data_IF_545754097137
#
_entry.id   IF_545754097137
#
_cell.length_a   1.000
_cell.length_b   1.000
_cell.length_c   1.000
_cell.angle_alpha   90.00
_cell.angle_beta   90.00
_cell.angle_gamma   90.00
#
_symmetry.space_group_name_H-M   'P 1'
#
loop_
_entity.id
_entity.type
_entity.pdbx_description
1 polymer ?
#
# COMPACT_ATOMS: atom_id res chain seq x y z
N UNK A 1 7.99 18.28 -10.42
CA UNK A 1 8.34 17.16 -9.80
C UNK A 1 9.15 16.10 -9.78
N UNK A 2 10.27 15.54 -8.77
CA UNK A 2 10.17 14.48 -8.61
C UNK A 2 9.48 12.84 -8.33
N UNK A 3 8.98 12.45 -9.02
CA UNK A 3 7.97 11.36 -8.93
C UNK A 3 9.00 10.30 -8.09
N UNK A 4 7.72 9.75 -7.14
CA UNK A 4 8.37 8.90 -6.18
C UNK A 4 8.38 7.19 -7.56
N UNK A 5 9.44 6.73 -6.91
CA UNK A 5 9.20 5.00 -7.75
C UNK A 5 7.86 4.30 -7.75
N UNK A 6 7.32 3.54 -8.03
CA UNK A 6 6.21 2.80 -7.77
C UNK A 6 6.91 0.96 -7.33
N UNK A 7 6.01 0.62 -6.71
CA UNK A 7 6.34 -0.61 -5.92
C UNK A 7 5.47 -1.74 -6.71
N UNK A 8 5.72 -2.69 -7.35
CA UNK A 8 5.08 -3.76 -7.92
C UNK A 8 5.70 -5.31 -7.08
N UNK A 9 4.85 -5.68 -6.80
CA UNK A 9 5.27 -7.29 -5.99
C UNK A 9 3.63 -7.66 -6.65
N UNK A 10 4.28 -9.11 -7.05
CA UNK A 10 4.31 -10.68 -7.46
C UNK A 10 3.85 -12.15 -6.91
N UNK A 11 2.86 -12.50 -6.14
CA UNK A 11 2.57 -14.24 -6.15
C UNK A 11 1.54 -14.36 -6.93
N UNK A 12 2.41 -15.87 -7.56
CA UNK A 12 1.74 -16.73 -8.65
C UNK A 12 1.17 -17.91 -7.76
N UNK A 13 0.40 -18.26 -6.93
CA UNK A 13 -0.01 -19.31 -6.95
C UNK A 13 -0.56 -20.31 -7.59
N UNK A 14 -1.19 -20.50 -9.11
CA UNK A 14 -1.62 -21.27 -10.10
C UNK A 14 -3.14 -21.86 -10.43
N UNK A 15 -3.80 -20.88 -8.91
CA UNK A 15 -5.07 -21.61 -8.78
C UNK A 15 -5.93 -20.49 -8.35
N UNK A 16 -7.39 -20.33 -9.17
CA UNK A 16 -7.64 -19.50 -8.92
C UNK A 16 -7.85 -18.27 -9.09
N UNK A 17 -8.58 -17.32 -8.88
CA UNK A 17 -8.90 -15.75 -9.18
C UNK A 17 -7.64 -14.39 -9.31
N UNK A 18 -7.11 -14.10 -10.07
CA UNK A 18 -5.98 -12.90 -9.60
C UNK A 18 -6.82 -11.79 -8.18
N UNK A 19 -6.14 -11.61 -7.48
CA UNK A 19 -6.82 -10.39 -6.43
C UNK A 19 -5.42 -9.21 -6.82
N UNK A 20 -5.94 -8.19 -7.36
CA UNK A 20 -5.36 -6.64 -7.38
C UNK A 20 -5.38 -6.04 -5.68
N UNK A 21 -3.81 -5.72 -5.27
CA UNK A 21 -3.74 -5.26 -4.24
C UNK A 21 -3.16 -3.35 -4.99
N UNK A 22 -4.32 -2.41 -4.29
CA UNK A 22 -3.81 -1.24 -4.88
C UNK A 22 -3.40 -0.49 -3.84
N UNK A 23 -2.52 0.88 -4.19
CA UNK A 23 -2.16 1.75 -3.20
C UNK A 23 -1.23 2.63 -3.57
N UNK A 24 -0.79 4.06 -3.09
CA UNK A 24 -0.11 4.75 -3.00
C UNK A 24 1.05 5.05 -2.12
N UNK A 25 2.22 5.58 -2.64
CA UNK A 25 3.37 6.10 -1.89
C UNK A 25 3.43 7.25 -1.27
N UNK A 26 3.44 8.30 -2.25
CA UNK A 26 3.00 9.60 -2.52
C UNK A 26 2.32 10.00 -1.45
N UNK A 27 2.61 11.45 -0.55
CA UNK A 27 1.46 11.83 -0.05
C UNK A 27 1.51 13.48 -0.43
N UNK A 28 0.19 14.49 -0.43
CA UNK A 28 -0.15 15.57 -0.36
C UNK A 28 1.11 16.91 0.33
N UNK A 29 1.43 16.59 1.40
CA UNK A 29 1.90 17.39 2.39
C UNK A 29 3.49 16.92 2.51
N UNK A 30 4.43 17.72 2.78
CA UNK A 30 5.89 17.36 3.83
C UNK A 30 5.43 17.51 5.04
N UNK A 31 5.76 16.66 5.65
CA UNK A 31 6.75 17.20 7.45
C UNK A 31 6.33 16.70 8.67
N UNK A 32 4.72 16.08 8.42
CA UNK A 32 3.94 15.94 10.00
C UNK A 32 5.31 14.50 10.35
N UNK A 33 5.85 14.76 11.43
CA UNK A 33 6.32 13.40 12.05
C UNK A 33 5.57 12.38 12.57
N UNK A 34 5.86 11.13 12.57
CA UNK A 34 5.15 10.50 12.94
C UNK A 34 5.22 10.36 14.38
N UNK A 35 3.94 10.30 15.19
CA UNK A 35 3.75 10.43 16.37
C UNK A 35 2.94 9.17 17.00
N UNK A 36 2.37 9.22 18.23
CA UNK A 36 0.84 8.31 18.43
C UNK A 36 0.99 8.97 20.12
N UNK A 37 -0.46 9.12 20.22
CA UNK A 37 -0.85 9.69 21.24
C UNK A 37 -2.28 8.59 21.61
N UNK A 38 -2.19 7.85 22.56
CA UNK A 38 -3.00 6.76 22.90
C UNK A 38 -3.38 5.94 21.39
N UNK A 39 -4.58 5.58 21.35
CA UNK A 39 -4.77 5.19 20.00
C UNK A 39 -5.08 5.44 18.88
N UNK A 40 -4.36 7.22 18.60
CA UNK A 40 -4.51 7.87 17.47
C UNK A 40 -2.84 8.02 17.04
N UNK A 41 -2.67 7.74 15.89
CA UNK A 41 -1.75 7.92 14.85
C UNK A 41 -1.58 8.94 14.53
N UNK A 42 -0.48 9.82 14.61
CA UNK A 42 -0.55 10.89 13.83
C UNK A 42 0.96 11.22 12.81
N UNK A 43 0.81 11.50 11.77
CA UNK A 43 1.82 11.99 10.69
C UNK A 43 1.69 12.00 9.41
N UNK A 44 2.13 12.90 8.53
CA UNK A 44 2.13 12.36 7.33
C UNK A 44 1.69 11.15 6.21
N UNK A 45 0.74 11.20 5.99
CA UNK A 45 0.66 9.97 5.00
C UNK A 45 -0.09 8.92 6.08
N UNK A 46 -0.45 8.84 7.60
CA UNK A 46 -0.80 7.83 8.63
C UNK A 46 -2.28 7.56 7.80
N UNK A 47 -3.43 8.74 7.57
CA UNK A 47 -4.45 8.01 6.85
C UNK A 47 -4.53 7.68 5.69
N UNK A 48 -3.84 8.41 4.43
CA UNK A 48 -3.82 8.90 3.13
C UNK A 48 -2.11 8.19 2.48
N UNK A 49 -1.91 7.38 2.22
CA UNK A 49 -2.25 6.02 2.59
C UNK A 49 -1.35 5.31 3.21
N UNK A 50 -0.24 5.72 3.40
CA UNK A 50 0.66 4.61 4.22
C UNK A 50 -0.29 3.72 5.49
N UNK A 51 -0.89 4.41 6.18
CA UNK A 51 -1.49 2.82 7.11
C UNK A 51 -2.51 2.08 6.51
N UNK A 52 -3.05 2.35 4.96
CA UNK A 52 -3.89 1.17 4.65
C UNK A 52 -2.60 0.34 4.02
N UNK A 53 -1.78 0.98 3.29
CA UNK A 53 -0.34 0.36 3.08
C UNK A 53 -0.09 -0.78 4.23
N UNK A 54 0.35 -0.71 5.43
CA UNK A 54 0.76 -1.41 6.17
C UNK A 54 -0.44 -2.17 6.92
N UNK A 55 -1.78 -1.79 6.61
CA UNK A 55 -2.86 -2.97 6.72
C UNK A 55 -2.80 -3.84 5.77
N UNK A 56 -2.84 -3.86 4.63
CA UNK A 56 -2.44 -4.52 3.40
C UNK A 56 -1.09 -5.46 3.97
N UNK A 57 -0.03 -5.25 4.11
CA UNK A 57 1.19 -5.88 4.38
C UNK A 57 1.00 -6.80 5.81
N UNK A 58 0.03 -6.47 6.48
CA UNK A 58 0.15 -7.35 7.74
C UNK A 58 -1.51 -8.06 7.41
N UNK A 59 -2.09 -7.86 6.70
CA UNK A 59 -3.12 -8.76 6.27
C UNK A 59 -2.20 -10.16 5.57
N UNK A 60 -1.60 -9.85 4.31
CA UNK A 60 -0.81 -10.61 3.54
C UNK A 60 0.01 -10.90 4.77
N UNK A 61 0.70 -10.74 5.59
CA UNK A 61 1.65 -11.70 6.25
C UNK A 61 1.21 -12.49 7.33
N UNK A 62 -0.53 -12.25 7.77
CA UNK A 62 -1.50 -13.17 8.72
C UNK A 62 -2.00 -14.18 7.67
N UNK A 63 -2.15 -13.73 6.32
CA UNK A 63 -3.04 -14.80 5.07
C UNK A 63 -1.82 -16.15 5.21
N UNK A 64 -0.39 -15.32 4.83
CA UNK A 64 1.10 -16.38 4.78
C UNK A 64 1.00 -17.30 5.89
N UNK A 65 0.99 -16.91 7.18
CA UNK A 65 1.35 -17.53 8.48
C UNK A 65 0.12 -18.29 8.61
N UNK A 66 -1.09 -18.48 8.00
CA UNK A 66 -2.08 -19.44 8.10
C UNK A 66 -2.09 -19.94 7.03
N UNK A 67 -1.51 -20.42 6.04
CA UNK A 67 -1.09 -20.81 4.67
C UNK A 67 -2.12 -20.68 3.76
N UNK A 68 -2.83 -19.71 4.19
CA UNK A 68 -3.98 -19.14 3.30
C UNK A 68 -4.07 -18.57 1.88
N UNK A 69 -2.37 -18.02 1.48
CA UNK A 69 -1.75 -17.51 0.32
C UNK A 69 -1.05 -18.46 -0.47
N UNK A 70 -0.91 -19.51 0.47
CA UNK A 70 0.01 -20.90 -0.77
C UNK A 70 -0.51 -20.72 -2.08
N UNK A 71 -1.78 -21.06 -2.69
CA UNK A 71 -2.10 -21.16 -4.34
C UNK A 71 -2.86 -20.06 -4.83
N UNK A 72 -2.52 -18.60 -3.59
CA UNK A 72 -3.64 -17.37 -4.20
C UNK A 72 -2.20 -16.97 -5.26
N UNK A 73 -3.14 -16.75 -6.06
CA UNK A 73 -2.65 -15.32 -7.21
C UNK A 73 -2.90 -13.80 -6.41
N UNK A 74 -1.69 -12.72 -6.31
CA UNK A 74 -2.17 -11.60 -5.62
C UNK A 74 -0.86 -10.36 -6.52
N UNK A 75 -1.50 -9.47 -6.41
CA UNK A 75 -0.66 -8.55 -7.26
C UNK A 75 -0.84 -7.61 -6.16
N UNK A 76 0.51 -6.58 -5.83
CA UNK A 76 0.50 -5.82 -4.97
C UNK A 76 0.69 -4.86 -5.89
N UNK A 77 0.29 -3.46 -6.56
CA UNK A 77 0.99 -2.04 -6.92
C UNK A 77 0.35 -1.21 -5.71
N UNK A 78 1.96 -0.28 -5.59
CA UNK A 78 1.35 0.84 -5.12
C UNK A 78 2.65 2.18 -6.12
N UNK A 79 1.52 2.84 -6.29
CA UNK A 79 1.89 3.86 -7.23
C UNK A 79 2.75 5.01 -6.34
N UNK A 80 2.77 5.96 -7.06
CA UNK A 80 4.22 6.94 -6.40
C UNK A 80 4.05 8.63 -7.04
N UNK A 81 2.35 8.77 -7.31
CA UNK A 81 1.86 9.66 -7.70
C UNK A 81 0.47 9.77 -7.83
N UNK A 82 -0.26 9.32 -6.93
CA UNK A 82 -1.72 8.78 -6.92
C UNK A 82 -2.38 10.96 -6.80
N UNK A 83 -1.47 11.24 -5.77
CA UNK A 83 -1.71 12.92 -5.01
C UNK A 83 -1.13 13.94 -6.23
N UNK A 84 -0.72 13.40 -7.04
CA UNK A 84 -0.60 14.40 -8.12
C UNK A 84 -2.11 14.29 -9.54
N UNK A 85 -2.94 14.46 -9.27
CA UNK A 85 -3.85 14.80 -10.33
C UNK A 85 -3.07 14.89 -11.57
N UNK A 86 -3.29 13.90 -12.82
CA UNK A 86 -2.48 14.39 -13.68
C UNK A 86 -2.85 15.01 -14.24
N UNK A 87 -1.73 16.09 -14.75
CA UNK A 87 -1.99 16.92 -15.67
C UNK A 87 -3.18 16.68 -17.23
N UNK A 88 -4.37 17.13 -17.08
CA UNK A 88 -5.05 16.83 -17.99
C UNK A 88 -4.99 18.13 -18.65
N UNK A 89 -4.22 17.43 -19.88
CA UNK A 89 -4.37 18.34 -21.09
C UNK A 89 -5.18 18.43 -22.08
#
# INVERSE_FOLDING_TARGET
MKRAGHLFAEKKGGKGKTVLLLGHLDTVLSGEKFRRENNIAYGTGTSDMKGGNVVLLYALKALNGADALKDANIIVFLTGDEENAAETD
#
